data_IF_931083718013
#
_entry.id   IF_931083718013
#
_cell.length_a   1.000
_cell.length_b   1.000
_cell.length_c   1.000
_cell.angle_alpha   90.00
_cell.angle_beta   90.00
_cell.angle_gamma   90.00
#
_symmetry.space_group_name_H-M   'P 1'
#
loop_
_entity.id
_entity.type
_entity.pdbx_description
1 polymer ?
#
# COMPACT_ATOMS: atom_id res chain seq x y z
N UNK A 1 37.09 76.03 42.18
CA UNK A 1 37.35 76.87 41.12
C UNK A 1 36.52 76.30 40.09
N UNK A 2 35.25 77.14 39.55
CA UNK A 2 33.91 76.52 38.45
C UNK A 2 34.98 76.34 37.23
N UNK A 3 34.11 75.52 36.33
CA UNK A 3 33.60 75.35 34.81
C UNK A 3 33.59 73.97 34.62
N UNK A 4 32.63 73.07 34.02
CA UNK A 4 31.38 73.12 33.06
C UNK A 4 31.81 73.53 31.78
N UNK A 5 32.21 72.50 31.04
CA UNK A 5 31.03 72.18 30.32
C UNK A 5 31.24 70.82 29.57
N UNK A 6 30.35 70.81 28.59
CA UNK A 6 30.03 69.16 27.64
C UNK A 6 30.40 68.10 27.48
N UNK A 7 29.45 67.60 27.60
CA UNK A 7 28.43 66.22 26.68
C UNK A 7 28.47 66.21 25.54
N UNK A 8 29.56 64.85 24.71
CA UNK A 8 29.18 64.42 23.94
C UNK A 8 28.82 62.99 24.73
N UNK A 9 27.96 62.60 24.38
CA UNK A 9 27.27 61.10 24.14
C UNK A 9 27.70 60.16 23.18
N UNK A 10 28.26 59.21 23.21
CA UNK A 10 28.68 58.15 22.13
C UNK A 10 27.80 57.10 22.24
N UNK A 11 26.98 57.30 21.48
CA UNK A 11 26.28 55.91 21.88
C UNK A 11 26.36 55.63 19.92
N UNK A 12 27.50 54.49 20.16
CA UNK A 12 27.33 53.73 19.08
C UNK A 12 28.01 51.79 19.25
N UNK A 13 26.52 51.44 18.97
CA UNK A 13 26.48 50.31 18.52
C UNK A 13 27.69 49.72 19.13
N UNK A 14 27.47 48.55 20.00
CA UNK A 14 27.53 47.06 19.90
C UNK A 14 26.58 46.21 18.88
N UNK A 15 26.70 45.82 17.76
CA UNK A 15 26.77 44.29 17.27
C UNK A 15 26.71 43.11 17.55
N UNK A 16 25.86 42.87 18.19
CA UNK A 16 25.52 40.97 18.61
C UNK A 16 25.25 40.66 17.39
N UNK A 17 26.43 39.96 16.65
CA UNK A 17 26.71 38.78 15.55
C UNK A 17 25.29 37.37 16.42
N UNK A 18 24.09 37.75 15.82
CA UNK A 18 23.28 36.64 15.67
C UNK A 18 23.84 35.93 14.58
N UNK A 19 24.79 34.82 14.42
CA UNK A 19 24.69 33.47 13.82
C UNK A 19 23.46 32.88 13.37
N UNK A 20 23.22 33.15 12.20
CA UNK A 20 22.11 32.24 11.41
C UNK A 20 22.83 31.90 11.20
N UNK A 21 23.35 30.13 11.85
CA UNK A 21 23.86 29.10 11.27
C UNK A 21 22.69 28.59 10.39
N UNK A 22 22.94 28.48 8.76
CA UNK A 22 22.02 27.54 8.27
C UNK A 22 22.14 26.72 8.17
N UNK A 23 21.82 25.79 9.20
CA UNK A 23 21.67 24.99 9.32
C UNK A 23 20.47 24.51 8.32
N UNK A 24 21.21 23.68 7.16
CA UNK A 24 20.66 22.80 6.41
C UNK A 24 19.77 21.55 6.86
N UNK A 25 18.75 21.70 7.78
CA UNK A 25 17.61 20.63 8.04
C UNK A 25 18.01 19.30 6.65
N UNK A 26 18.23 18.59 7.10
CA UNK A 26 17.87 17.30 6.46
C UNK A 26 16.37 17.37 5.95
N UNK A 27 16.51 17.69 5.01
CA UNK A 27 15.23 17.53 3.91
C UNK A 27 14.50 16.29 3.96
N UNK A 28 14.06 15.72 5.34
CA UNK A 28 13.73 14.61 5.43
C UNK A 28 13.76 13.67 3.75
N UNK A 29 13.74 13.23 3.44
CA UNK A 29 13.72 11.87 2.36
C UNK A 29 12.39 11.46 3.18
N UNK A 30 11.29 11.25 2.28
CA UNK A 30 10.06 11.25 2.76
C UNK A 30 10.15 9.77 2.01
N UNK A 31 10.87 9.29 2.31
CA UNK A 31 11.28 8.02 1.96
C UNK A 31 9.74 7.37 1.93
N UNK A 32 9.56 6.91 0.70
CA UNK A 32 8.29 6.77 0.59
C UNK A 32 8.05 5.35 1.15
N UNK A 33 7.79 5.36 2.22
CA UNK A 33 7.38 4.17 3.06
C UNK A 33 6.11 3.50 2.87
N UNK A 34 6.17 3.13 1.40
CA UNK A 34 4.84 2.03 1.00
C UNK A 34 4.86 1.07 2.73
N UNK A 35 3.73 1.68 3.14
CA UNK A 35 2.84 0.75 3.63
C UNK A 35 3.09 -0.58 3.99
N UNK A 36 3.81 -1.18 5.33
CA UNK A 36 4.99 -2.08 5.93
C UNK A 36 3.79 -2.84 5.80
N UNK A 37 4.31 -4.39 5.76
CA UNK A 37 3.54 -5.23 6.72
C UNK A 37 3.46 -5.78 8.23
N UNK A 38 2.26 -5.78 8.66
CA UNK A 38 2.06 -5.64 9.85
C UNK A 38 1.64 -6.90 11.15
N UNK A 39 1.07 -7.78 10.21
CA UNK A 39 0.01 -8.63 11.00
C UNK A 39 1.05 -10.07 10.75
N UNK A 40 0.90 -11.06 11.16
CA UNK A 40 1.26 -12.76 10.86
C UNK A 40 -0.05 -12.96 10.78
N UNK A 41 -0.23 -14.18 9.37
CA UNK A 41 -1.58 -14.65 8.94
C UNK A 41 -0.86 -16.43 9.12
N UNK A 42 -2.04 -16.89 9.57
CA UNK A 42 -1.71 -18.15 9.30
C UNK A 42 -2.67 -18.41 8.12
N UNK A 43 -1.97 -19.59 7.10
CA UNK A 43 -2.15 -19.63 5.40
C UNK A 43 -2.96 -21.40 5.44
N UNK A 44 -2.99 -21.80 6.20
CA UNK A 44 -3.59 -23.47 6.03
C UNK A 44 -4.64 -23.41 5.40
N UNK A 45 -5.84 -22.43 5.77
CA UNK A 45 -6.71 -22.56 4.78
C UNK A 45 -6.43 -22.30 3.42
N UNK A 46 -4.92 -21.95 2.69
CA UNK A 46 -4.80 -21.51 1.01
C UNK A 46 -3.69 -22.08 0.84
N UNK A 47 -2.97 -23.36 1.58
CA UNK A 47 -1.70 -23.82 1.33
C UNK A 47 -2.03 -24.42 -0.20
N UNK A 48 -3.54 -24.78 -1.00
CA UNK A 48 -3.24 -25.69 -2.13
C UNK A 48 -2.61 -24.20 -3.32
N UNK A 49 -3.15 -22.99 -2.64
CA UNK A 49 -2.60 -22.15 -3.62
C UNK A 49 -1.34 -21.57 -3.44
N UNK A 50 -0.96 -21.27 -2.21
CA UNK A 50 0.53 -21.10 -2.21
C UNK A 50 1.48 -22.07 -2.45
N UNK A 51 1.00 -23.86 -2.69
CA UNK A 51 2.05 -25.16 -2.82
C UNK A 51 2.15 -24.70 -4.55
N UNK A 52 1.06 -23.86 -5.80
CA UNK A 52 1.16 -23.81 -6.70
C UNK A 52 1.93 -22.74 -7.09
N UNK A 53 1.84 -21.62 -6.63
CA UNK A 53 2.68 -20.07 -6.20
C UNK A 53 3.71 -20.72 -5.98
N UNK A 54 4.58 -21.17 -5.31
CA UNK A 54 5.93 -21.85 -4.76
C UNK A 54 6.51 -22.73 -5.62
N UNK A 55 5.50 -23.68 -6.65
CA UNK A 55 5.78 -24.70 -7.61
C UNK A 55 6.14 -24.07 -9.30
N UNK A 56 5.16 -22.99 -9.15
CA UNK A 56 4.94 -21.64 -10.29
C UNK A 56 6.28 -20.58 -10.25
N UNK A 57 7.13 -20.65 -9.20
CA UNK A 57 8.03 -18.83 -9.26
C UNK A 57 9.39 -19.78 -9.14
N UNK A 58 10.30 -18.86 -10.11
CA UNK A 58 11.64 -19.38 -10.09
C UNK A 58 12.59 -18.84 -8.81
N UNK A 59 11.98 -18.40 -7.90
CA UNK A 59 12.34 -17.81 -6.33
C UNK A 59 11.70 -18.99 -5.60
N UNK A 60 11.70 -20.16 -5.75
CA UNK A 60 10.62 -21.62 -5.52
C UNK A 60 11.65 -21.87 -3.62
N UNK A 61 12.98 -21.50 -3.64
CA UNK A 61 13.60 -22.08 -2.51
C UNK A 61 13.30 -21.12 -1.84
N UNK A 62 13.10 -19.66 -1.98
CA UNK A 62 12.74 -18.69 -0.66
C UNK A 62 11.43 -18.29 -0.81
N UNK A 63 10.29 -18.97 -1.81
CA UNK A 63 9.00 -19.55 -0.77
C UNK A 63 8.87 -20.35 -0.22
N UNK A 64 9.54 -21.21 -0.25
CA UNK A 64 9.26 -22.73 0.63
C UNK A 64 9.74 -22.11 1.57
N UNK A 65 11.24 -21.68 2.24
CA UNK A 65 11.50 -21.09 3.08
C UNK A 65 10.14 -20.14 4.05
N UNK A 66 9.71 -19.29 3.19
CA UNK A 66 8.73 -18.13 4.04
C UNK A 66 7.57 -19.17 4.40
N UNK A 67 7.15 -20.22 3.64
CA UNK A 67 5.85 -20.87 4.09
C UNK A 67 6.22 -22.16 4.52
N UNK A 68 7.04 -22.27 5.36
CA UNK A 68 7.34 -23.45 6.00
C UNK A 68 6.38 -23.94 7.02
N UNK A 69 6.04 -23.27 7.61
CA UNK A 69 5.49 -22.98 8.92
C UNK A 69 3.71 -22.85 8.82
N UNK A 70 3.52 -23.37 7.72
CA UNK A 70 1.72 -22.37 7.30
C UNK A 70 1.36 -21.02 8.35
N UNK A 71 2.59 -20.20 8.03
CA UNK A 71 2.30 -19.09 8.38
C UNK A 71 2.93 -17.84 7.34
N UNK A 72 2.89 -17.01 7.25
CA UNK A 72 3.34 -15.68 6.89
C UNK A 72 3.45 -14.37 7.72
N UNK A 73 4.73 -14.16 7.70
CA UNK A 73 4.63 -13.30 9.16
C UNK A 73 4.87 -11.89 8.36
N UNK A 74 4.75 -10.92 9.01
CA UNK A 74 4.97 -9.59 8.49
C UNK A 74 6.64 -9.20 7.96
N UNK A 75 7.38 -9.53 8.85
CA UNK A 75 8.89 -9.25 8.89
C UNK A 75 9.03 -10.42 7.65
N UNK A 76 8.60 -11.48 6.69
CA UNK A 76 8.95 -12.15 5.62
C UNK A 76 8.44 -11.60 4.68
N UNK A 77 7.11 -10.97 4.90
CA UNK A 77 6.81 -10.21 3.92
C UNK A 77 7.06 -9.05 3.79
N UNK A 78 7.67 -8.29 4.42
CA UNK A 78 8.52 -6.98 4.49
C UNK A 78 9.89 -7.54 3.76
N UNK A 79 10.76 -8.34 3.96
CA UNK A 79 11.52 -8.80 3.58
C UNK A 79 11.56 -9.12 1.96
N UNK A 80 10.65 -10.17 1.85
CA UNK A 80 10.41 -9.93 0.60
C UNK A 80 10.03 -8.89 -0.72
N UNK A 81 9.15 -7.85 -0.17
CA UNK A 81 8.86 -6.34 -0.36
C UNK A 81 9.97 -5.76 -1.24
N UNK A 82 10.84 -5.95 0.11
CA UNK A 82 12.65 -5.11 0.19
C UNK A 82 13.33 -5.72 -1.07
N UNK A 83 13.16 -7.61 -1.85
CA UNK A 83 13.89 -7.48 -2.60
C UNK A 83 13.38 -7.65 -3.52
N UNK A 84 12.38 -7.52 -3.95
CA UNK A 84 11.42 -7.13 -5.16
C UNK A 84 12.06 -5.47 -5.34
N UNK A 85 11.75 -4.70 -4.37
CA UNK A 85 12.31 -2.76 -4.47
C UNK A 85 13.93 -2.74 -4.89
N UNK A 86 14.23 -3.92 -4.61
CA UNK A 86 15.85 -3.64 -4.88
C UNK A 86 15.85 -4.36 -6.37
N UNK A 87 15.06 -5.16 -6.70
CA UNK A 87 15.44 -5.72 -8.12
C UNK A 87 14.60 -4.68 -9.12
N UNK A 88 13.86 -4.10 -8.84
CA UNK A 88 13.22 -2.84 -9.59
C UNK A 88 14.32 -1.60 -9.65
N UNK A 89 15.05 -1.27 -8.47
CA UNK A 89 15.86 -0.18 -8.67
C UNK A 89 17.00 -0.68 -9.07
N UNK A 90 17.88 -1.61 -9.36
CA UNK A 90 18.91 -2.06 -10.50
C UNK A 90 18.71 -1.67 -11.78
N UNK A 91 17.17 -1.93 -12.35
CA UNK A 91 16.81 -1.62 -13.10
C UNK A 91 16.50 0.06 -13.78
N UNK A 92 16.70 0.34 -12.83
CA UNK A 92 16.02 2.12 -12.81
C UNK A 92 15.19 2.24 -12.65
N UNK A 93 14.37 1.66 -11.72
CA UNK A 93 12.92 1.59 -11.42
C UNK A 93 12.64 2.11 -10.07
N UNK A 94 11.74 2.79 -9.50
CA UNK A 94 11.34 2.72 -7.85
C UNK A 94 10.03 2.26 -7.92
N UNK A 95 9.73 0.37 -7.07
CA UNK A 95 8.70 0.34 -6.72
C UNK A 95 8.04 0.67 -5.66
N UNK A 96 6.62 0.92 -4.95
CA UNK A 96 5.80 1.25 -4.09
C UNK A 96 5.05 -0.22 -3.85
N UNK A 97 4.55 -0.75 -2.98
CA UNK A 97 3.70 -1.24 -2.73
C UNK A 97 2.67 -0.53 -1.54
N UNK A 98 1.70 -0.35 -1.37
CA UNK A 98 0.32 0.06 -0.20
C UNK A 98 -0.08 -1.21 0.06
N UNK A 99 0.32 -1.94 1.20
CA UNK A 99 -0.57 -3.01 2.03
C UNK A 99 -2.03 -2.83 2.39
N UNK A 100 -2.55 -1.03 2.64
CA UNK A 100 -3.74 -0.83 2.43
C UNK A 100 -4.89 -1.18 1.58
N UNK A 101 -4.20 -0.30 -0.01
CA UNK A 101 -4.87 -0.35 -1.12
C UNK A 101 -4.93 -1.70 -1.72
N UNK A 102 -4.03 -2.09 -1.84
CA UNK A 102 -3.21 -3.06 -2.05
C UNK A 102 -2.86 -2.88 -4.01
N UNK A 103 -2.55 -1.50 -4.14
CA UNK A 103 -1.93 -1.04 -5.00
C UNK A 103 -0.52 -0.86 -5.19
N UNK A 104 0.05 -1.12 -5.78
CA UNK A 104 1.92 -0.91 -6.71
C UNK A 104 2.07 0.32 -7.68
N UNK A 105 2.69 1.06 -7.52
CA UNK A 105 3.29 2.02 -8.09
C UNK A 105 4.90 2.17 -8.57
N UNK A 106 5.00 2.35 -10.11
CA UNK A 106 6.32 2.09 -10.49
C UNK A 106 7.00 3.59 -11.02
N UNK A 107 7.72 4.28 -10.86
CA UNK A 107 8.14 5.52 -11.08
C UNK A 107 9.83 5.25 -11.73
N UNK A 108 10.18 6.42 -12.67
CA UNK A 108 11.51 6.13 -13.21
C UNK A 108 12.57 6.57 -11.73
N UNK A 109 13.51 5.99 -11.57
CA UNK A 109 14.82 6.60 -11.06
C UNK A 109 15.63 7.93 -11.58
N UNK A 110 15.59 7.87 -12.60
CA UNK A 110 15.59 9.61 -13.59
C UNK A 110 14.69 10.29 -13.65
N UNK A 111 13.50 10.33 -12.97
CA UNK A 111 12.68 11.53 -13.43
C UNK A 111 11.97 11.55 -14.62
N UNK A 112 12.27 10.88 -15.28
CA UNK A 112 11.82 10.53 -16.99
C UNK A 112 10.25 9.64 -16.77
N UNK A 113 9.71 10.14 -17.65
CA UNK A 113 8.10 8.82 -18.15
C UNK A 113 8.61 7.25 -17.80
N UNK A 114 7.55 6.95 -17.76
CA UNK A 114 7.83 5.35 -17.57
C UNK A 114 7.53 5.17 -18.85
N UNK A 115 7.03 5.66 -19.93
CA UNK A 115 6.49 4.86 -21.23
C UNK A 115 7.95 5.48 -22.13
N UNK A 116 9.05 6.08 -21.77
CA UNK A 116 10.30 6.31 -22.37
C UNK A 116 10.99 5.51 -21.67
N UNK A 117 11.36 4.29 -22.24
CA UNK A 117 11.96 3.25 -20.69
C UNK A 117 13.58 2.85 -21.33
N UNK A 118 14.02 2.63 -20.52
CA UNK A 118 15.20 1.57 -20.50
C UNK A 118 15.48 0.12 -20.91
N UNK A 119 14.66 -0.24 -20.63
CA UNK A 119 13.97 -1.71 -20.29
C UNK A 119 12.59 -1.39 -20.02
N UNK A 120 11.98 -2.79 -21.15
CA UNK A 120 10.44 -3.13 -21.43
C UNK A 120 9.65 -3.06 -19.83
N UNK A 121 8.81 -2.38 -19.04
CA UNK A 121 9.00 -2.85 -17.58
C UNK A 121 7.76 -3.49 -17.24
N UNK A 122 7.07 -4.20 -18.45
CA UNK A 122 6.48 -5.75 -18.26
C UNK A 122 7.23 -6.66 -18.05
N UNK A 123 8.67 -6.67 -18.78
CA UNK A 123 9.75 -7.75 -18.43
C UNK A 123 10.19 -7.30 -17.16
N UNK A 124 10.52 -6.02 -16.76
CA UNK A 124 11.25 -5.95 -15.62
C UNK A 124 9.65 -6.30 -14.33
N UNK A 125 8.37 -5.88 -14.89
CA UNK A 125 7.73 -6.19 -13.79
C UNK A 125 7.48 -8.04 -13.59
N UNK A 126 7.61 -8.79 -14.84
CA UNK A 126 7.90 -10.34 -14.61
C UNK A 126 9.08 -10.56 -14.25
N UNK A 127 9.43 -10.36 -14.35
CA UNK A 127 11.33 -10.72 -13.49
C UNK A 127 11.19 -10.25 -12.11
N UNK A 128 10.81 -9.24 -12.09
CA UNK A 128 11.12 -8.56 -10.40
C UNK A 128 9.98 -8.87 -9.56
N UNK A 129 8.68 -9.61 -9.67
CA UNK A 129 7.26 -9.48 -9.38
C UNK A 129 6.87 -10.72 -9.48
N UNK A 130 6.47 -11.59 -10.86
CA UNK A 130 5.81 -12.41 -11.20
C UNK A 130 6.19 -14.09 -11.03
N UNK A 131 7.99 -13.88 -11.35
CA UNK A 131 8.06 -14.82 -11.81
C UNK A 131 8.73 -15.61 -10.21
N UNK A 132 8.72 -14.19 -9.53
CA UNK A 132 9.65 -14.54 -8.38
C UNK A 132 8.39 -15.01 -7.02
N UNK A 133 7.22 -14.81 -7.39
CA UNK A 133 5.69 -15.09 -6.96
C UNK A 133 5.65 -14.24 -6.16
N UNK A 134 5.94 -13.02 -6.05
CA UNK A 134 5.32 -12.03 -4.83
C UNK A 134 4.03 -11.39 -5.03
N UNK A 135 3.53 -10.67 -6.09
CA UNK A 135 2.37 -10.17 -6.40
C UNK A 135 1.26 -11.30 -5.95
N UNK A 136 1.65 -12.79 -6.46
CA UNK A 136 0.68 -13.75 -6.04
C UNK A 136 0.74 -13.95 -4.71
N UNK A 137 1.87 -13.72 -3.95
CA UNK A 137 2.23 -14.27 -2.68
C UNK A 137 1.43 -13.23 -1.72
N UNK A 138 1.50 -11.83 -2.24
CA UNK A 138 1.19 -10.95 -1.49
C UNK A 138 -0.44 -10.78 -1.39
N UNK A 139 -1.43 -11.15 -2.92
CA UNK A 139 -2.61 -11.37 -2.73
C UNK A 139 -3.05 -12.34 -1.56
N UNK A 140 -2.61 -13.08 -1.71
CA UNK A 140 -2.75 -14.79 -0.65
C UNK A 140 -2.37 -13.93 0.76
N UNK A 141 -1.23 -13.12 1.05
CA UNK A 141 -1.57 -12.86 2.12
C UNK A 141 -2.68 -11.87 2.76
N UNK A 142 -2.80 -10.89 1.62
CA UNK A 142 -3.97 -10.12 2.20
C UNK A 142 -5.22 -10.96 2.40
N UNK A 143 -5.56 -11.94 1.68
CA UNK A 143 -7.04 -13.19 1.81
C UNK A 143 -7.08 -13.44 3.01
N UNK A 144 -5.83 -14.05 3.61
CA UNK A 144 -5.78 -14.83 4.63
C UNK A 144 -5.80 -13.08 5.66
N UNK A 145 -5.28 -12.39 5.96
CA UNK A 145 -5.85 -11.01 6.68
C UNK A 145 -7.23 -10.65 6.88
N UNK A 146 -7.87 -10.90 5.80
CA UNK A 146 -9.70 -10.85 5.55
C UNK A 146 -10.50 -11.70 5.61
N UNK A 147 -9.86 -13.01 5.38
CA UNK A 147 -10.79 -14.08 5.13
C UNK A 147 -9.91 -15.30 6.07
N UNK A 148 -9.10 -15.41 7.10
CA UNK A 148 -8.40 -16.65 7.23
C UNK A 148 -8.93 -17.76 7.66
N UNK A 149 -10.41 -17.55 7.26
CA UNK A 149 -10.85 -19.17 6.85
C UNK A 149 -11.08 -19.69 5.63
N UNK A 150 -10.66 -18.55 4.61
CA UNK A 150 -11.05 -18.82 3.22
C UNK A 150 -12.43 -19.37 2.90
N UNK A 151 -13.49 -18.27 3.64
CA UNK A 151 -15.02 -18.55 3.22
C UNK A 151 -15.25 -18.20 1.76
N UNK A 152 -16.80 -18.76 1.90
CA UNK A 152 -17.27 -17.79 0.22
C UNK A 152 -17.67 -16.80 0.68
N UNK A 153 -16.84 -15.43 0.49
CA UNK A 153 -17.38 -14.04 1.25
C UNK A 153 -18.86 -13.57 0.37
N UNK A 154 -19.55 -13.78 -0.46
CA UNK A 154 -19.99 -13.05 -1.66
C UNK A 154 -21.15 -13.37 -0.41
N UNK A 155 -22.07 -14.06 0.45
CA UNK A 155 -23.20 -14.23 1.54
C UNK A 155 -23.04 -12.73 2.18
N UNK A 156 -21.53 -12.75 2.41
CA UNK A 156 -21.16 -12.00 4.06
C UNK A 156 -20.85 -10.26 3.03
N UNK A 157 -20.38 -10.32 1.68
CA UNK A 157 -20.89 -8.97 1.31
C UNK A 157 -22.19 -8.05 0.87
N UNK A 158 -23.60 -9.74 0.48
CA UNK A 158 -25.03 -8.88 0.20
C UNK A 158 -25.33 -8.54 1.60
N UNK A 159 -25.17 -9.33 2.53
CA UNK A 159 -25.61 -9.05 3.80
C UNK A 159 -24.66 -7.95 4.51
N UNK A 160 -23.67 -7.57 4.06
CA UNK A 160 -22.95 -6.08 4.45
C UNK A 160 -23.99 -5.27 3.86
N UNK A 161 -23.79 -5.36 2.25
CA UNK A 161 -24.56 -4.28 1.73
C UNK A 161 -25.87 -4.07 1.92
N UNK A 162 -26.95 -4.88 2.24
CA UNK A 162 -28.13 -4.46 3.02
C UNK A 162 -28.30 -4.28 4.29
N UNK A 163 -27.37 -4.35 4.90
CA UNK A 163 -27.34 -3.95 6.64
C UNK A 163 -27.24 -2.74 6.63
N UNK A 164 -26.06 -2.24 5.64
CA UNK A 164 -26.00 -0.90 5.37
C UNK A 164 -27.08 0.21 4.49
N UNK A 165 -27.93 -0.77 4.18
CA UNK A 165 -28.54 0.20 3.39
C UNK A 165 -28.39 0.76 2.29
N UNK A 166 -27.38 0.22 1.48
CA UNK A 166 -26.88 0.36 -0.12
C UNK A 166 -27.11 -0.68 -1.10
N UNK A 167 -28.15 -1.72 -0.72
CA UNK A 167 -29.28 -2.65 -1.71
C UNK A 167 -30.70 -3.13 -0.57
N UNK A 168 -31.69 -3.60 -1.58
CA UNK A 168 -32.57 -3.59 -0.46
C UNK A 168 -32.64 -4.65 -0.09
N UNK A 169 -33.57 -5.70 0.45
CA UNK A 169 -33.71 -7.31 1.62
C UNK A 169 -33.94 -7.86 0.11
N UNK A 170 -34.04 -7.50 -0.63
CA UNK A 170 -34.15 -8.94 -1.33
C UNK A 170 -32.78 -9.26 -2.59
N UNK A 171 -31.96 -7.70 -2.30
CA UNK A 171 -30.96 -8.32 -3.27
C UNK A 171 -29.80 -9.32 -2.65
N UNK A 172 -30.06 -10.34 -3.94
CA UNK A 172 -29.36 -11.32 -3.82
C UNK A 172 -27.27 -11.89 -4.14
N UNK A 173 -27.43 -13.35 -3.86
CA UNK A 173 -26.02 -13.36 -4.33
C UNK A 173 -25.63 -13.16 -5.92
N UNK A 174 -26.92 -13.85 -6.74
CA UNK A 174 -27.17 -13.59 -8.00
C UNK A 174 -27.16 -11.74 -8.44
N UNK A 175 -27.69 -11.10 -8.13
CA UNK A 175 -27.75 -9.68 -7.86
C UNK A 175 -26.16 -9.13 -7.70
N UNK A 176 -25.70 -9.46 -6.61
CA UNK A 176 -24.05 -9.15 -6.61
C UNK A 176 -23.49 -9.87 -7.75
N UNK A 177 -23.44 -10.78 -7.92
CA UNK A 177 -22.99 -11.11 -9.21
C UNK A 177 -22.55 -10.56 -10.37
N UNK A 178 -24.06 -10.22 -10.82
CA UNK A 178 -24.22 -9.49 -12.09
C UNK A 178 -23.47 -7.73 -11.76
N UNK A 179 -24.25 -7.62 -10.96
CA UNK A 179 -23.61 -6.38 -10.56
C UNK A 179 -22.52 -5.90 -10.16
N UNK A 180 -21.66 -6.69 -9.89
CA UNK A 180 -20.36 -6.41 -9.36
C UNK A 180 -19.56 -6.27 -10.82
N UNK A 181 -20.25 -7.15 -11.69
CA UNK A 181 -19.72 -7.70 -13.22
C UNK A 181 -19.54 -5.95 -14.06
N UNK A 182 -20.93 -5.69 -14.02
CA UNK A 182 -21.17 -4.96 -14.74
C UNK A 182 -21.05 -2.95 -14.06
N UNK A 183 -20.16 -3.03 -12.91
CA UNK A 183 -20.26 -1.89 -12.36
C UNK A 183 -21.57 -1.39 -12.01
N UNK A 184 -22.81 -2.19 -11.75
CA UNK A 184 -23.76 -1.22 -11.40
C UNK A 184 -25.13 -1.49 -10.41
N UNK A 185 -25.74 -1.13 -9.95
CA UNK A 185 -26.63 -0.95 -8.73
C UNK A 185 -25.96 -0.39 -7.52
N UNK A 186 -25.54 -1.30 -6.21
CA UNK A 186 -24.41 -0.40 -5.39
C UNK A 186 -23.37 -0.41 -5.41
N UNK A 187 -22.69 -0.81 -6.65
CA UNK A 187 -21.36 -0.74 -7.06
C UNK A 187 -20.91 0.74 -7.80
N UNK A 188 -22.05 1.17 -8.83
CA UNK A 188 -21.79 2.74 -9.23
C UNK A 188 -21.08 3.56 -9.01
N UNK A 189 -21.65 3.84 -7.49
CA UNK A 189 -20.83 5.17 -6.69
C UNK A 189 -19.33 4.46 -6.68
N UNK A 190 -18.79 3.38 -6.83
CA UNK A 190 -17.33 3.20 -6.84
C UNK A 190 -16.81 3.81 -8.14
N UNK A 191 -17.26 4.05 -8.97
CA UNK A 191 -16.74 4.79 -10.25
C UNK A 191 -17.29 6.51 -10.51
N UNK A 192 -18.01 6.83 -9.96
CA UNK A 192 -18.41 8.14 -9.84
C UNK A 192 -17.96 9.17 -8.50
N UNK A 193 -16.84 9.87 -9.04
CA UNK A 193 -16.27 10.79 -8.00
C UNK A 193 -16.91 11.66 -7.29
N UNK A 194 -18.80 11.40 -8.02
CA UNK A 194 -19.51 13.00 -7.04
C UNK A 194 -20.28 11.93 -6.96
N UNK A 195 -20.24 10.79 -6.65
CA UNK A 195 -21.06 9.97 -5.72
C UNK A 195 -21.06 10.24 -4.34
N UNK A 196 -21.75 10.46 -3.24
CA UNK A 196 -21.87 9.89 -1.95
C UNK A 196 -20.65 9.50 -1.21
N UNK A 197 -19.79 10.26 -0.42
CA UNK A 197 -18.55 9.64 0.44
C UNK A 197 -18.86 8.68 0.97
N UNK A 198 -19.71 8.64 2.05
CA UNK A 198 -19.92 7.85 2.72
C UNK A 198 -20.41 6.00 2.40
N UNK A 199 -21.46 6.71 1.22
CA UNK A 199 -22.18 5.77 0.78
C UNK A 199 -20.75 4.54 -0.46
N UNK A 200 -20.02 5.30 -0.82
CA UNK A 200 -18.64 5.17 -1.52
C UNK A 200 -17.39 3.98 -0.57
N UNK A 201 -17.58 4.71 0.30
CA UNK A 201 -16.73 4.41 1.35
C UNK A 201 -17.21 3.08 1.86
N UNK A 202 -18.69 2.72 2.63
CA UNK A 202 -19.24 1.96 3.06
C UNK A 202 -19.30 0.91 1.56
N UNK A 203 -19.30 0.79 0.77
CA UNK A 203 -19.76 -0.17 -0.43
C UNK A 203 -17.97 -0.58 -0.76
N UNK A 204 -17.21 0.32 -0.27
CA UNK A 204 -15.82 -0.10 -0.53
C UNK A 204 -15.59 -1.02 0.63
N UNK A 205 -16.00 -0.72 1.65
CA UNK A 205 -15.62 -1.68 3.10
C UNK A 205 -16.01 -3.13 2.71
N UNK A 206 -17.77 -3.14 2.18
CA UNK A 206 -18.64 -4.03 2.23
C UNK A 206 -17.95 -5.13 1.32
N UNK A 207 -16.94 -4.67 0.12
CA UNK A 207 -16.58 -5.82 -0.87
C UNK A 207 -15.32 -5.97 -0.28
N UNK A 208 -14.46 -5.34 0.33
CA UNK A 208 -13.10 -5.63 1.02
C UNK A 208 -12.75 -6.55 2.20
N UNK A 209 -13.74 -6.04 2.84
CA UNK A 209 -13.44 -6.46 4.17
C UNK A 209 -15.00 -6.89 5.00
N UNK A 210 -15.84 -7.66 4.20
CA UNK A 210 -17.25 -7.88 4.89
C UNK A 210 -17.41 -8.45 5.92
N UNK A 211 -16.23 -9.21 6.13
CA UNK A 211 -16.03 -9.77 7.67
C UNK A 211 -15.63 -8.90 9.14
N UNK A 212 -15.30 -7.46 8.50
CA UNK A 212 -14.99 -6.70 9.55
C UNK A 212 -13.29 -7.17 10.96
N UNK A 213 -12.83 -8.26 9.92
CA UNK A 213 -11.23 -8.44 10.45
C UNK A 213 -10.31 -7.26 10.50
N UNK A 214 -10.46 -5.98 9.80
CA UNK A 214 -9.03 -5.80 9.76
C UNK A 214 -9.65 -3.56 9.86
N UNK A 215 -10.81 -3.23 10.64
CA UNK A 215 -11.01 -2.25 11.10
C UNK A 215 -9.79 -1.55 12.05
#
# INVERSE_FOLDING_TARGET
MKKINRCVIMVVMLVLLVSCSSGNSPQSSQVNQGTRFLKNVDITAYQQEIDAIVTGSVDNEYLKAIVADDALTADEMNEFNRRVKQCYAQRGYNFSYDVNSGNSTVSRLDGQSVEVSLEDLDNVTYKCSDDTGYSRLVVKYASAVYNPKNLDLKPYVVKCLIDHGLADQSYSIADYVHDSQQRSGPFEVLDDESADVQKRNQTSVCVRDPLGNVE
#
